data_IF_994871228099
#
_entry.id   IF_994871228099
#
_cell.length_a   1.000
_cell.length_b   1.000
_cell.length_c   1.000
_cell.angle_alpha   90.00
_cell.angle_beta   90.00
_cell.angle_gamma   90.00
#
_symmetry.space_group_name_H-M   'P 1'
#
loop_
_entity.id
_entity.type
_entity.pdbx_description
1 polymer ?
#
# COMPACT_ATOMS: atom_id res chain seq x y z
N UNK A 1 18.51 -13.98 -17.23
CA UNK A 1 17.87 -12.92 -16.35
C UNK A 1 19.20 -12.25 -15.81
N UNK A 2 18.91 -10.83 -16.12
CA UNK A 2 19.78 -9.99 -15.53
C UNK A 2 19.73 -9.14 -13.90
N UNK A 3 20.15 -9.65 -13.28
CA UNK A 3 20.13 -9.38 -11.86
C UNK A 3 20.53 -8.43 -11.21
N UNK A 4 21.38 -7.47 -11.92
CA UNK A 4 22.21 -6.16 -11.77
C UNK A 4 20.44 -5.39 -11.86
N UNK A 5 19.86 -5.66 -13.19
CA UNK A 5 18.80 -4.60 -13.29
C UNK A 5 17.80 -4.90 -12.53
N UNK A 6 17.06 -5.86 -11.23
CA UNK A 6 16.26 -5.58 -10.64
C UNK A 6 16.87 -5.41 -9.37
N UNK A 7 18.22 -5.42 -9.11
CA UNK A 7 19.00 -4.08 -8.42
C UNK A 7 18.72 -2.83 -8.47
N UNK A 8 19.05 -2.57 -9.44
CA UNK A 8 18.75 -0.99 -9.96
C UNK A 8 17.61 -0.56 -9.68
N UNK A 9 16.18 -1.30 -10.20
CA UNK A 9 15.19 -1.19 -9.66
C UNK A 9 15.02 -1.03 -7.95
N UNK A 10 15.54 -1.83 -7.27
CA UNK A 10 15.07 -2.24 -5.69
C UNK A 10 16.31 -0.83 -4.77
N UNK A 11 17.15 -0.88 -5.73
CA UNK A 11 18.05 0.27 -5.53
C UNK A 11 17.72 1.57 -5.63
N UNK A 12 16.96 1.88 -6.43
CA UNK A 12 15.99 3.04 -6.80
C UNK A 12 15.05 3.35 -6.26
N UNK A 13 14.51 2.42 -5.29
CA UNK A 13 13.66 2.51 -4.29
C UNK A 13 13.71 3.02 -2.88
N UNK A 14 14.43 4.84 -3.39
CA UNK A 14 14.09 5.18 -2.17
C UNK A 14 12.52 5.20 -2.16
N UNK A 15 11.46 4.83 -1.46
CA UNK A 15 10.24 4.87 -1.40
C UNK A 15 9.66 5.93 -1.65
N UNK A 16 8.70 6.17 -2.52
CA UNK A 16 7.95 7.41 -2.65
C UNK A 16 6.70 7.67 -1.75
N UNK A 17 6.71 6.77 -0.72
CA UNK A 17 5.65 6.94 -0.09
C UNK A 17 5.56 5.41 1.19
N UNK A 18 4.57 5.99 2.22
CA UNK A 18 4.01 4.35 2.99
C UNK A 18 2.27 4.16 2.61
N UNK A 19 2.60 2.62 2.10
CA UNK A 19 1.18 2.41 2.05
C UNK A 19 0.56 1.90 3.08
N UNK A 20 -0.62 2.48 3.66
CA UNK A 20 -1.49 2.18 4.55
C UNK A 20 -2.98 1.77 4.35
N UNK A 21 -4.02 1.17 5.25
CA UNK A 21 -5.70 0.87 5.18
C UNK A 21 -6.06 1.20 6.58
N UNK A 22 -7.18 1.89 6.10
CA UNK A 22 -8.25 2.67 7.01
C UNK A 22 -9.05 1.63 7.20
N UNK A 23 -9.72 0.88 8.45
CA UNK A 23 -10.59 -0.02 8.76
C UNK A 23 -11.13 0.52 9.16
N UNK A 24 -12.69 1.39 8.40
CA UNK A 24 -13.35 2.38 8.64
C UNK A 24 -15.23 1.85 9.75
N UNK A 25 -14.97 0.37 10.05
CA UNK A 25 -15.69 -0.49 10.25
C UNK A 25 -16.28 -1.32 9.26
N UNK A 26 -17.78 -1.90 9.32
CA UNK A 26 -18.11 -2.76 8.51
C UNK A 26 -18.49 -1.78 6.94
N UNK A 27 -17.74 -2.72 5.82
CA UNK A 27 -17.78 -2.41 4.66
C UNK A 27 -17.05 -1.05 4.13
N UNK A 28 -16.06 -0.65 4.84
CA UNK A 28 -16.10 0.83 4.53
C UNK A 28 -14.29 0.74 5.12
N UNK A 29 -13.49 -0.40 4.15
CA UNK A 29 -11.92 0.13 4.24
C UNK A 29 -11.56 0.69 2.74
N UNK A 30 -10.13 1.31 2.94
CA UNK A 30 -9.83 2.08 1.96
C UNK A 30 -8.35 2.03 2.26
N UNK A 31 -7.36 2.10 0.98
CA UNK A 31 -5.90 1.59 1.44
C UNK A 31 -5.82 3.34 0.75
N UNK A 32 -4.53 3.94 1.17
CA UNK A 32 -4.19 5.17 0.93
C UNK A 32 -2.40 5.22 1.07
N UNK A 33 -1.28 5.98 0.47
CA UNK A 33 -0.31 6.14 0.13
C UNK A 33 0.50 7.35 0.97
N UNK A 34 1.49 7.53 1.14
CA UNK A 34 2.03 8.97 2.00
C UNK A 34 2.31 9.33 0.18
N UNK A 35 2.62 9.19 -1.04
CA UNK A 35 2.69 9.61 -2.35
C UNK A 35 1.49 10.00 -2.96
N UNK A 36 0.51 10.18 -2.25
CA UNK A 36 -0.37 10.86 -2.69
C UNK A 36 -1.73 10.01 -3.35
N UNK A 37 -1.54 8.69 -3.31
CA UNK A 37 -2.53 8.11 -3.97
C UNK A 37 -3.62 7.53 -2.86
N UNK A 38 -4.95 7.74 -3.49
CA UNK A 38 -5.97 6.64 -2.86
C UNK A 38 -6.53 5.78 -3.40
N UNK A 39 -6.60 4.68 -2.56
CA UNK A 39 -7.45 3.42 -3.22
C UNK A 39 -9.14 3.62 -3.17
N UNK A 40 -9.66 2.48 -3.62
CA UNK A 40 -11.13 2.87 -4.06
C UNK A 40 -11.27 2.17 -2.63
N UNK A 41 -12.70 2.82 -2.24
CA UNK A 41 -13.49 1.99 -1.05
C UNK A 41 -13.81 0.37 -0.75
N UNK A 42 -13.77 -0.25 -0.43
CA UNK A 42 -14.04 -1.83 -0.49
C UNK A 42 -14.62 -2.06 0.77
N UNK A 43 -15.55 -3.34 0.31
CA UNK A 43 -16.06 -3.60 1.81
C UNK A 43 -15.33 -5.09 2.49
N UNK A 44 -15.09 -5.39 1.90
CA UNK A 44 -13.60 -6.28 2.94
C UNK A 44 -12.25 -5.52 2.85
N UNK A 45 -11.97 -5.69 4.16
CA UNK A 45 -10.61 -5.18 4.43
C UNK A 45 -9.53 -6.06 3.94
N UNK A 46 -9.75 -7.26 3.09
CA UNK A 46 -8.61 -7.86 2.72
C UNK A 46 -8.64 -7.55 1.23
N UNK A 47 -9.39 -6.74 0.52
CA UNK A 47 -9.79 -6.26 -0.67
C UNK A 47 -8.87 -4.98 -0.45
N UNK A 48 -9.14 -4.36 0.47
CA UNK A 48 -7.97 -2.87 0.23
C UNK A 48 -6.33 -3.18 1.10
N UNK A 49 -6.53 -4.13 1.59
CA UNK A 49 -4.54 -4.47 1.71
C UNK A 49 -4.44 -4.80 0.58
N UNK A 50 -5.01 -5.42 -0.47
CA UNK A 50 -4.67 -5.98 -1.89
C UNK A 50 -3.99 -4.63 -2.39
N UNK A 51 -5.70 -3.76 -2.53
CA UNK A 51 -4.87 -2.82 -3.25
C UNK A 51 -3.36 -2.02 -2.69
N UNK A 52 -3.50 -1.88 -1.69
CA UNK A 52 -1.96 -1.34 -1.19
C UNK A 52 -0.97 -2.09 -1.11
N UNK A 53 -0.88 -3.63 -1.26
CA UNK A 53 0.25 -4.43 -2.43
C UNK A 53 0.19 -4.07 -3.46
N UNK A 54 -0.90 -4.23 -4.21
CA UNK A 54 -0.54 -3.67 -5.63
C UNK A 54 -0.18 -2.55 -5.90
N UNK A 55 -0.16 -1.58 -5.34
CA UNK A 55 0.42 -0.25 -5.22
C UNK A 55 1.86 -0.33 -5.26
N UNK A 56 2.59 -0.72 -3.75
CA UNK A 56 3.80 -1.11 -3.38
C UNK A 56 4.14 -2.07 -4.58
N UNK A 57 3.98 -2.99 -5.13
CA UNK A 57 4.35 -3.60 -6.34
C UNK A 57 4.45 -2.97 -8.02
N UNK A 58 3.44 -1.69 -7.85
CA UNK A 58 3.32 -1.06 -9.47
C UNK A 58 4.70 0.15 -9.09
N UNK A 59 4.76 0.27 -8.11
CA UNK A 59 5.50 1.96 -7.97
C UNK A 59 6.69 2.23 -6.84
N UNK A 60 6.86 0.89 -6.35
CA UNK A 60 7.89 0.77 -5.26
C UNK A 60 7.45 1.44 -4.29
N UNK A 61 6.27 1.80 -3.79
CA UNK A 61 5.93 2.78 -2.60
C UNK A 61 6.33 1.18 -1.10
N UNK A 62 6.46 1.60 0.39
CA UNK A 62 6.59 1.03 0.96
C UNK A 62 5.39 0.62 1.72
N UNK A 63 5.10 -0.58 2.48
CA UNK A 63 3.73 -0.65 3.17
C UNK A 63 4.06 -0.28 4.75
N UNK A 64 3.36 0.28 5.49
CA UNK A 64 3.35 0.52 6.55
C UNK A 64 2.87 -1.15 7.70
N UNK A 65 3.67 -0.52 9.01
CA UNK A 65 3.73 -1.51 9.72
C UNK A 65 3.18 -1.08 11.52
N UNK A 66 1.96 -1.16 11.74
CA UNK A 66 1.02 -2.76 10.62
C UNK A 66 0.73 -1.69 9.37
N UNK A 67 0.05 -3.15 8.74
CA UNK A 67 -0.49 -2.35 6.71
C UNK A 67 -1.90 -1.51 7.15
N UNK A 68 -2.32 -2.12 8.50
CA UNK A 68 -4.04 -1.81 8.89
C UNK A 68 -4.01 -1.23 10.08
N UNK A 69 -4.39 0.26 9.57
CA UNK A 69 -4.96 1.11 11.24
C UNK A 69 -6.35 0.13 11.32
N UNK A 70 -6.96 -0.43 12.54
CA UNK A 70 -8.01 0.18 13.38
C UNK A 70 -8.48 1.42 13.40
N UNK A 71 -9.93 2.10 13.19
CA UNK A 71 -10.34 3.13 13.57
C UNK A 71 -10.54 3.29 14.98
N UNK A 72 -9.72 4.62 14.38
CA UNK A 72 -9.83 5.68 15.97
C UNK A 72 -10.91 6.16 16.20
N UNK A 73 -11.97 5.77 16.54
CA UNK A 73 -13.46 5.81 17.42
C UNK A 73 -13.74 7.36 17.85
#
# INVERSE_FOLDING_TARGET
MNVLLLEDRLTASTGKGVAYVYNRGIGNSTAGCSCGWIGRRRLLKAAAEQDAWSHCAYLGCGVSVPLVFPDRG
#
